data_IF_681181789690
#
_entry.id   IF_681181789690
#
_cell.length_a   1.000
_cell.length_b   1.000
_cell.length_c   1.000
_cell.angle_alpha   90.00
_cell.angle_beta   90.00
_cell.angle_gamma   90.00
#
_symmetry.space_group_name_H-M   'P 1'
#
loop_
_entity.id
_entity.type
_entity.pdbx_description
1 polymer ?
#
# COMPACT_ATOMS: atom_id res chain seq x y z
N UNK A 1 20.73 4.11 -1.17
CA UNK A 1 20.43 4.33 -2.54
C UNK A 1 19.98 5.48 -2.96
N UNK A 2 20.14 5.92 -4.11
CA UNK A 2 20.50 7.39 -4.25
C UNK A 2 19.35 7.26 -5.58
N UNK A 3 18.02 7.68 -5.66
CA UNK A 3 17.17 7.47 -6.02
C UNK A 3 16.73 8.21 -7.06
N UNK A 4 17.83 9.82 -7.02
CA UNK A 4 18.22 10.94 -7.82
C UNK A 4 16.29 12.12 -7.24
N UNK A 5 15.92 11.70 -5.85
CA UNK A 5 14.38 12.35 -5.63
C UNK A 5 15.02 12.96 -4.68
N UNK A 6 14.15 14.34 -4.00
CA UNK A 6 14.79 14.70 -2.84
C UNK A 6 13.79 14.12 -1.66
N UNK A 7 13.85 14.30 -0.29
CA UNK A 7 13.30 14.58 0.98
C UNK A 7 11.44 14.95 0.51
N UNK A 8 11.92 16.27 0.27
CA UNK A 8 10.87 16.89 -0.39
C UNK A 8 9.56 15.80 -1.12
N UNK A 9 10.11 15.74 -2.38
CA UNK A 9 9.64 15.08 -3.36
C UNK A 9 9.19 13.57 -2.89
N UNK A 10 9.80 12.94 -2.43
CA UNK A 10 9.34 11.88 -1.66
C UNK A 10 7.59 12.40 -0.84
N UNK A 11 7.93 12.88 0.21
CA UNK A 11 6.65 13.50 1.30
C UNK A 11 6.01 14.11 0.30
N UNK A 12 6.03 14.58 -1.05
CA UNK A 12 4.71 15.29 -2.22
C UNK A 12 4.13 14.25 -2.46
N UNK A 13 4.95 13.30 -3.05
CA UNK A 13 4.68 11.93 -3.71
C UNK A 13 3.50 11.05 -2.57
N UNK A 14 3.93 11.00 -1.44
CA UNK A 14 3.65 9.68 -0.41
C UNK A 14 2.23 10.83 0.45
N UNK A 15 2.00 11.98 0.52
CA UNK A 15 0.65 12.85 0.51
C UNK A 15 -0.28 12.65 -0.24
N UNK A 16 0.38 12.89 -1.67
CA UNK A 16 -0.70 12.08 -2.83
C UNK A 16 -1.59 11.47 -2.89
N UNK A 17 -0.35 10.12 -2.24
CA UNK A 17 -0.87 8.88 -2.38
C UNK A 17 -1.78 8.76 -1.09
N UNK A 18 -1.49 9.34 -0.12
CA UNK A 18 -2.47 9.56 1.10
C UNK A 18 -3.97 9.93 0.98
N UNK A 19 -4.33 11.07 0.08
CA UNK A 19 -5.32 11.26 -0.33
C UNK A 19 -6.20 10.50 -0.88
N UNK A 20 -5.94 9.27 -1.23
CA UNK A 20 -6.84 8.20 -1.84
C UNK A 20 -6.90 7.19 -0.96
N UNK A 21 -7.80 6.75 -0.24
CA UNK A 21 -8.19 6.23 0.72
C UNK A 21 -7.67 4.46 -0.03
N UNK A 22 -8.24 4.39 -1.63
CA UNK A 22 -8.23 3.06 -1.83
C UNK A 22 -6.63 2.66 -2.44
N UNK A 23 -5.90 3.46 -2.44
CA UNK A 23 -4.42 3.28 -2.03
C UNK A 23 -3.44 2.77 -0.92
N UNK A 24 -3.77 1.44 -0.81
CA UNK A 24 -3.25 0.58 -0.05
C UNK A 24 -1.62 0.96 0.13
N UNK A 25 -1.17 0.89 -0.81
CA UNK A 25 0.36 0.57 -0.87
C UNK A 25 1.10 1.19 -2.25
N UNK A 26 2.46 1.69 -2.14
CA UNK A 26 3.08 2.44 -3.32
C UNK A 26 4.35 1.95 -3.44
N UNK A 27 5.21 1.76 -4.42
CA UNK A 27 6.04 0.86 -4.73
C UNK A 27 7.10 2.03 -5.46
N UNK A 28 8.11 2.98 -5.06
CA UNK A 28 8.82 3.05 -6.91
C UNK A 28 9.91 1.77 -7.48
N UNK A 29 10.18 1.85 -8.70
CA UNK A 29 10.57 0.88 -9.37
C UNK A 29 11.10 1.42 -10.89
N UNK A 30 11.75 0.42 -11.90
CA UNK A 30 12.13 1.56 -12.70
C UNK A 30 13.63 1.58 -12.74
N UNK A 31 14.05 2.28 -13.44
CA UNK A 31 15.49 3.13 -13.40
C UNK A 31 15.83 3.79 -12.52
N UNK A 32 15.16 4.41 -11.86
CA UNK A 32 15.56 5.24 -10.62
C UNK A 32 15.77 4.39 -9.44
N UNK A 33 14.98 3.00 -9.10
CA UNK A 33 15.14 2.43 -8.26
C UNK A 33 16.55 1.30 -8.55
N UNK A 34 16.67 1.07 -9.46
CA UNK A 34 18.01 0.50 -9.81
C UNK A 34 19.18 1.26 -9.86
N UNK A 35 19.02 2.87 -9.86
CA UNK A 35 20.07 3.60 -9.55
C UNK A 35 20.76 4.12 -11.38
N UNK A 36 20.20 3.46 -12.06
CA UNK A 36 20.39 3.95 -13.52
C UNK A 36 20.10 4.68 -14.12
N UNK A 37 19.32 6.10 -13.35
CA UNK A 37 18.36 7.08 -14.15
C UNK A 37 19.51 8.04 -14.47
N UNK A 38 19.13 9.03 -15.33
CA UNK A 38 19.40 10.39 -15.90
C UNK A 38 18.86 11.37 -15.52
N UNK A 39 19.87 12.48 -15.47
CA UNK A 39 18.44 13.94 -15.20
C UNK A 39 17.38 13.99 -16.40
N UNK A 40 16.27 13.76 -15.46
CA UNK A 40 14.56 13.66 -16.29
C UNK A 40 14.21 12.57 -16.35
N UNK A 41 15.14 11.39 -16.03
CA UNK A 41 14.27 10.26 -16.17
C UNK A 41 12.50 9.81 -15.53
N UNK A 42 11.93 9.37 -16.59
CA UNK A 42 10.49 8.78 -15.78
C UNK A 42 10.90 8.23 -14.50
N UNK A 43 9.41 8.98 -13.69
CA UNK A 43 8.99 8.18 -11.94
C UNK A 43 8.36 7.13 -11.73
N UNK A 44 8.75 5.80 -11.92
CA UNK A 44 7.86 4.70 -12.49
C UNK A 44 7.25 4.76 -11.16
N UNK A 45 5.94 4.16 -10.58
CA UNK A 45 5.29 4.21 -9.58
C UNK A 45 4.23 3.08 -9.50
N UNK A 46 4.42 1.61 -8.80
CA UNK A 46 3.45 0.98 -9.00
C UNK A 46 2.60 0.69 -7.51
N UNK A 47 1.28 0.94 -7.48
CA UNK A 47 0.46 1.78 -6.40
C UNK A 47 -0.01 -0.55 -6.77
N UNK A 48 -0.70 -0.36 -5.35
CA UNK A 48 -1.71 -1.27 -4.67
C UNK A 48 -2.55 -0.97 -3.99
N UNK A 49 -4.14 -1.33 -4.41
CA UNK A 49 -5.29 -1.06 -3.86
C UNK A 49 -6.29 -1.34 -3.96
N UNK A 50 -7.96 -1.27 -3.62
CA UNK A 50 -9.04 -1.37 -4.15
C UNK A 50 -8.95 -0.93 -4.68
N UNK A 51 -10.13 -1.37 -6.54
CA UNK A 51 -11.05 -0.36 -7.04
C UNK A 51 -10.00 0.75 -7.61
N UNK A 52 -8.97 0.71 -7.80
CA UNK A 52 -7.88 1.51 -8.14
C UNK A 52 -8.15 1.96 -9.69
N UNK A 53 -9.40 1.81 -10.53
CA UNK A 53 -9.66 2.73 -11.71
C UNK A 53 -9.32 3.48 -12.19
N UNK A 54 -10.55 4.66 -11.58
CA UNK A 54 -10.34 5.66 -11.97
C UNK A 54 -9.46 6.50 -10.99
N UNK A 55 -9.06 5.78 -9.89
CA UNK A 55 -7.97 6.64 -9.01
C UNK A 55 -6.56 6.39 -9.48
N UNK A 56 -6.28 5.65 -10.34
CA UNK A 56 -4.75 5.44 -11.41
C UNK A 56 -4.95 6.80 -11.82
N UNK A 57 -5.98 7.56 -12.88
CA UNK A 57 -5.96 8.84 -13.42
C UNK A 57 -5.83 9.83 -12.87
N UNK A 58 -6.54 9.79 -11.62
CA UNK A 58 -6.42 10.98 -10.55
C UNK A 58 -5.30 11.35 -10.53
N UNK A 59 -4.10 10.34 -9.73
CA UNK A 59 -3.33 10.07 -9.25
C UNK A 59 -2.52 10.70 -10.81
N UNK A 60 -2.01 10.43 -11.96
CA UNK A 60 -1.46 10.60 -12.77
C UNK A 60 -1.77 12.00 -12.53
N UNK A 61 -2.94 12.56 -12.71
CA UNK A 61 -3.04 13.99 -13.22
C UNK A 61 -2.21 14.69 -11.98
N UNK A 62 -2.82 14.34 -10.60
CA UNK A 62 -2.44 15.38 -9.59
C UNK A 62 -0.95 15.79 -9.20
N UNK A 63 -0.40 13.97 -9.51
CA UNK A 63 1.17 13.82 -9.77
C UNK A 63 2.07 14.50 -10.88
N UNK A 64 1.50 14.72 -12.28
CA UNK A 64 2.11 15.37 -13.30
C UNK A 64 1.65 17.15 -13.45
N UNK A 65 0.53 17.19 -13.18
CA UNK A 65 -0.39 18.40 -13.51
C UNK A 65 -0.20 19.18 -12.13
N UNK A 66 -0.33 19.16 -10.80
CA UNK A 66 -0.76 19.40 -9.81
C UNK A 66 0.78 19.62 -8.94
N UNK A 67 1.80 18.64 -9.26
CA UNK A 67 3.06 18.47 -8.01
C UNK A 67 4.07 19.22 -9.05
N UNK A 68 4.74 20.70 -8.75
CA UNK A 68 5.78 21.15 -9.40
C UNK A 68 7.15 20.77 -9.29
N UNK A 69 6.93 19.48 -10.03
CA UNK A 69 8.10 18.50 -10.05
C UNK A 69 8.54 18.43 -11.32
N UNK A 70 10.07 18.60 -11.57
CA UNK A 70 10.62 17.99 -13.29
C UNK A 70 10.43 16.95 -13.63
N UNK A 71 9.86 16.28 -12.93
CA UNK A 71 9.57 14.59 -13.60
C UNK A 71 8.16 14.16 -13.60
N UNK A 72 8.35 13.34 -15.16
CA UNK A 72 6.99 12.71 -15.30
C UNK A 72 7.02 12.06 -14.28
N UNK A 73 5.26 11.14 -14.24
CA UNK A 73 5.47 10.33 -13.40
C UNK A 73 4.54 9.57 -13.88
N UNK A 74 4.67 7.72 -14.02
CA UNK A 74 4.20 7.12 -14.80
C UNK A 74 3.30 5.86 -13.49
N UNK A 75 2.12 5.84 -13.43
CA UNK A 75 1.83 4.87 -12.81
C UNK A 75 0.99 3.43 -12.98
N UNK A 76 1.13 2.66 -12.01
CA UNK A 76 0.62 1.08 -12.79
C UNK A 76 0.18 0.65 -11.71
N UNK A 77 -0.93 -0.52 -11.71
CA UNK A 77 -1.06 -1.02 -10.99
C UNK A 77 -0.62 -2.67 -10.48
N UNK A 78 -0.15 -2.53 -9.98
CA UNK A 78 0.75 -3.87 -9.43
C UNK A 78 0.21 -5.07 -9.51
N UNK A 79 -1.68 -4.96 -9.17
CA UNK A 79 -2.52 -6.31 -9.42
C UNK A 79 -3.15 -6.48 -10.70
N UNK A 80 -2.92 -5.36 -11.41
CA UNK A 80 -3.15 -5.43 -13.04
C UNK A 80 -2.12 -6.00 -14.11
N UNK A 81 -0.56 -6.26 -13.51
CA UNK A 81 0.38 -6.74 -13.87
C UNK A 81 0.67 -7.82 -14.57
N UNK A 82 0.20 -8.86 -15.54
CA UNK A 82 0.22 -9.81 -16.18
C UNK A 82 1.50 -10.35 -16.34
N UNK A 83 2.68 -9.00 -16.61
CA UNK A 83 3.95 -9.88 -17.60
C UNK A 83 5.12 -10.13 -16.28
N UNK A 84 4.90 -11.35 -16.40
CA UNK A 84 5.90 -12.24 -15.10
C UNK A 84 7.22 -11.47 -14.77
N UNK A 85 8.40 -11.16 -15.73
CA UNK A 85 9.32 -10.50 -15.90
C UNK A 85 9.15 -9.00 -15.28
N UNK A 86 8.00 -8.46 -15.48
CA UNK A 86 7.92 -7.37 -14.78
C UNK A 86 7.28 -7.11 -12.97
N UNK A 87 6.65 -8.32 -12.73
CA UNK A 87 6.41 -8.84 -11.32
C UNK A 87 7.77 -9.15 -11.09
N UNK A 88 8.56 -10.14 -11.20
CA UNK A 88 10.12 -10.21 -10.66
C UNK A 88 10.99 -9.03 -10.59
N UNK A 89 10.85 -8.06 -11.79
CA UNK A 89 11.27 -7.23 -11.85
C UNK A 89 10.83 -6.52 -10.51
N UNK A 90 9.75 -5.51 -10.27
CA UNK A 90 9.22 -5.16 -9.18
C UNK A 90 9.42 -5.49 -7.57
N UNK A 91 9.73 -7.05 -7.84
CA UNK A 91 9.66 -8.02 -6.70
C UNK A 91 11.11 -7.47 -5.84
N UNK A 92 12.12 -7.43 -7.08
CA UNK A 92 13.51 -7.68 -6.63
C UNK A 92 13.82 -6.10 -6.47
N UNK A 93 13.56 -4.96 -7.04
CA UNK A 93 14.06 -3.53 -6.94
C UNK A 93 13.29 -2.98 -6.36
N UNK A 94 11.84 -2.87 -6.33
CA UNK A 94 10.72 -1.59 -5.49
C UNK A 94 11.30 -1.46 -4.88
N UNK A 95 11.23 -0.28 -4.02
CA UNK A 95 11.11 0.34 -3.06
C UNK A 95 10.12 1.03 -2.61
N UNK A 96 10.12 0.80 -1.24
CA UNK A 96 8.67 0.88 -0.71
C UNK A 96 8.08 2.32 -0.44
N UNK A 97 7.32 2.92 -0.82
CA UNK A 97 7.11 5.26 -0.48
C UNK A 97 6.73 5.09 0.70
N UNK A 98 4.92 4.10 0.05
CA UNK A 98 4.23 4.37 1.02
C UNK A 98 3.66 2.99 1.22
N UNK A 99 2.45 3.03 2.63
CA UNK A 99 1.70 2.23 2.95
C UNK A 99 1.11 2.28 3.44
N UNK A 100 -0.44 2.52 3.69
CA UNK A 100 -1.56 2.61 4.57
C UNK A 100 -1.26 1.95 5.76
N UNK A 101 -1.15 2.04 7.42
CA UNK A 101 -1.70 1.84 8.57
C UNK A 101 -2.85 1.02 7.91
N UNK A 102 -3.79 -0.06 7.67
CA UNK A 102 -5.19 -0.37 7.88
C UNK A 102 -5.05 -0.75 9.76
N UNK A 103 -5.80 -0.26 10.70
CA UNK A 103 -5.81 0.11 11.84
C UNK A 103 -6.89 -1.22 11.84
N UNK A 104 -7.09 -2.56 11.86
CA UNK A 104 -8.41 -3.30 11.70
C UNK A 104 -9.23 -2.54 13.46
N UNK A 105 -10.28 -1.94 13.21
CA UNK A 105 -11.21 -1.29 13.85
C UNK A 105 -10.97 0.27 14.56
N UNK A 106 -10.18 1.13 13.88
CA UNK A 106 -10.88 2.84 14.62
C UNK A 106 -11.63 3.17 13.74
N UNK A 107 -12.39 3.55 13.96
CA UNK A 107 -13.17 4.69 13.01
C UNK A 107 -12.68 5.89 14.00
N UNK A 108 -11.64 6.68 13.20
CA UNK A 108 -11.22 7.52 13.28
C UNK A 108 -9.95 8.38 13.30
N UNK A 109 -9.86 9.28 12.26
CA UNK A 109 -8.43 9.98 11.30
C UNK A 109 -7.09 9.90 12.42
N UNK A 110 -6.59 8.60 12.06
CA UNK A 110 -5.15 8.71 12.76
C UNK A 110 -4.04 9.47 11.83
N UNK A 111 -3.19 10.09 12.05
CA UNK A 111 -1.73 10.49 11.37
C UNK A 111 -0.95 9.14 10.99
N UNK A 112 -0.41 9.52 9.74
CA UNK A 112 0.55 8.29 9.07
C UNK A 112 2.06 8.21 9.87
N UNK A 113 2.23 8.58 11.40
CA UNK A 113 3.54 8.54 11.93
C UNK A 113 3.99 7.59 12.94
N UNK A 114 2.95 6.70 13.46
CA UNK A 114 2.79 5.52 14.63
C UNK A 114 2.88 3.93 13.90
N UNK A 115 3.31 3.79 12.60
CA UNK A 115 3.26 2.45 12.32
C UNK A 115 4.09 1.34 12.79
N UNK A 116 5.31 2.06 13.07
CA UNK A 116 6.63 0.89 13.18
C UNK A 116 6.57 0.03 14.83
N UNK A 117 5.57 0.30 15.00
CA UNK A 117 5.07 -0.44 16.74
C UNK A 117 4.23 -2.01 16.76
N UNK A 118 3.19 -1.79 16.03
CA UNK A 118 2.36 -3.27 16.20
C UNK A 118 2.24 -4.84 14.63
N UNK A 119 3.44 -4.83 15.41
CA UNK A 119 3.16 -6.49 14.20
C UNK A 119 3.74 -7.23 16.19
N UNK A 120 2.95 -7.61 16.82
CA UNK A 120 3.03 -8.74 17.41
C UNK A 120 1.83 -9.15 17.88
N UNK A 121 1.07 -10.23 17.62
CA UNK A 121 -0.18 -10.50 18.09
C UNK A 121 -1.21 -10.30 17.52
N UNK A 122 -2.17 -10.81 16.48
CA UNK A 122 -2.96 -11.46 16.93
C UNK A 122 -2.69 -12.86 15.88
N UNK A 123 -2.59 -14.25 16.30
CA UNK A 123 -3.91 -15.37 15.32
C UNK A 123 -4.23 -16.52 16.25
N UNK A 124 -4.97 -16.52 16.99
CA UNK A 124 -5.71 -17.37 17.43
C UNK A 124 -7.27 -16.88 17.68
N UNK A 125 -7.90 -17.25 16.97
CA UNK A 125 -9.29 -17.66 16.65
C UNK A 125 -10.13 -18.44 15.52
N UNK A 126 -9.74 -19.88 15.89
CA UNK A 126 -10.98 -21.50 15.58
C UNK A 126 -11.54 -22.11 16.45
N UNK A 127 -12.33 -21.94 16.54
CA UNK A 127 -13.48 -23.41 17.45
C UNK A 127 -13.65 -23.33 18.64
N UNK A 128 -14.87 -22.33 18.50
CA UNK A 128 -15.66 -22.73 19.35
C UNK A 128 -17.24 -22.86 19.00
N UNK A 129 -18.24 -24.40 18.71
CA UNK A 129 -19.29 -24.24 19.00
C UNK A 129 -19.40 -25.67 19.44
N UNK A 130 -19.53 -25.96 20.82
CA UNK A 130 -20.02 -26.99 21.55
C UNK A 130 -21.47 -27.04 22.37
N UNK A 131 -22.36 -26.62 21.94
CA UNK A 131 -23.64 -26.14 22.58
C UNK A 131 -23.98 -26.86 23.51
N UNK A 132 -24.07 -26.26 24.46
CA UNK A 132 -24.67 -27.14 26.03
C UNK A 132 -26.41 -27.51 25.73
N UNK A 133 -26.72 -28.51 26.53
CA UNK A 133 -27.40 -29.19 26.32
C UNK A 133 -27.75 -29.72 28.08
N UNK A 134 -28.30 -28.62 28.78
CA UNK A 134 -28.34 -29.06 30.58
C UNK A 134 -29.79 -29.57 31.04
N UNK A 135 -29.27 -30.26 32.11
CA UNK A 135 -30.18 -30.76 33.06
C UNK A 135 -31.22 -32.15 32.82
N UNK A 136 -30.37 -33.35 33.94
CA UNK A 136 -31.71 -33.99 34.63
C UNK A 136 -33.10 -33.56 34.95
N UNK A 137 -33.81 -35.15 34.97
CA UNK A 137 -34.77 -34.64 35.73
C UNK A 137 -35.03 -36.80 36.34
N UNK A 138 -34.85 -36.74 37.50
CA UNK A 138 -34.87 -37.47 38.77
C UNK A 138 -36.17 -39.16 38.51
N UNK A 139 -35.62 -39.93 39.27
CA UNK A 139 -36.99 -40.99 39.39
C UNK A 139 -37.89 -41.22 39.12
N UNK A 140 -38.02 -42.82 39.07
CA UNK A 140 -39.00 -43.63 40.57
C UNK A 140 -39.34 -44.66 39.91
N UNK A 141 -39.65 -45.53 40.77
CA UNK A 141 -38.83 -46.56 41.50
C UNK A 141 -38.05 -48.01 41.09
#
# INVERSE_FOLDING_TARGET
>A
MNHGLRDSDLRAIAATMAMFPQVESAWLFGSRAKGTHRLGSDVDLAVRGERLGEVLWQLLDRLNEELPLPYKFDVIDWSAVQNPALLDHLARVAVQLYVRCQVAGVDDAVPPQDCASVERGTRAAEGRADLLRPTAAERRP
#
